data_IF_037776030538
#
_entry.id   IF_037776030538
#
_cell.length_a   1.000
_cell.length_b   1.000
_cell.length_c   1.000
_cell.angle_alpha   90.00
_cell.angle_beta   90.00
_cell.angle_gamma   90.00
#
_symmetry.space_group_name_H-M   'P 1'
#
loop_
_entity.id
_entity.type
_entity.pdbx_description
1 polymer ?
#
# COMPACT_ATOMS: atom_id res chain seq x y z
N UNK A 1 -34.26 37.48 -58.21
CA UNK A 1 -33.12 38.22 -57.18
C UNK A 1 -34.80 38.53 -56.12
N UNK A 2 -34.55 38.32 -55.01
CA UNK A 2 -35.51 38.72 -53.81
C UNK A 2 -36.25 37.90 -53.39
N UNK A 3 -36.30 37.21 -52.65
CA UNK A 3 -36.82 36.48 -51.51
C UNK A 3 -36.96 37.80 -50.63
N UNK A 4 -38.29 37.86 -49.90
CA UNK A 4 -38.96 38.45 -48.77
C UNK A 4 -39.77 37.66 -47.50
N UNK A 5 -38.47 38.02 -46.85
CA UNK A 5 -38.59 37.58 -45.43
C UNK A 5 -39.62 37.65 -44.86
N UNK A 6 -40.90 37.10 -44.29
CA UNK A 6 -42.16 37.39 -43.92
C UNK A 6 -41.34 37.08 -41.95
N UNK A 7 -40.73 38.08 -41.35
CA UNK A 7 -40.97 37.67 -40.12
C UNK A 7 -42.52 37.51 -39.26
N UNK A 8 -42.53 36.27 -38.54
CA UNK A 8 -43.56 36.07 -37.62
C UNK A 8 -42.86 36.23 -36.26
N UNK A 9 -43.69 37.38 -35.59
CA UNK A 9 -43.35 37.41 -34.20
C UNK A 9 -44.09 36.31 -33.56
N UNK A 10 -43.79 35.31 -33.37
CA UNK A 10 -44.65 34.43 -32.28
C UNK A 10 -43.93 34.63 -30.54
N UNK A 11 -44.68 35.59 -30.19
CA UNK A 11 -45.04 35.58 -28.81
C UNK A 11 -45.62 34.83 -28.42
N UNK A 12 -44.46 33.67 -27.74
CA UNK A 12 -45.11 32.19 -26.86
C UNK A 12 -45.10 32.94 -25.45
N UNK A 13 -46.25 33.10 -24.90
CA UNK A 13 -46.86 33.08 -23.59
C UNK A 13 -46.15 32.03 -22.96
N UNK A 14 -45.24 32.72 -21.96
CA UNK A 14 -44.75 31.92 -20.55
C UNK A 14 -45.67 31.65 -19.90
N UNK A 15 -46.59 30.31 -19.84
CA UNK A 15 -47.01 29.49 -19.07
C UNK A 15 -45.97 29.20 -17.94
N UNK A 16 -45.74 29.36 -16.91
CA UNK A 16 -45.75 29.64 -15.07
C UNK A 16 -46.14 28.18 -14.83
N UNK A 17 -45.10 26.81 -14.89
CA UNK A 17 -45.74 25.93 -14.72
C UNK A 17 -44.55 26.01 -13.56
N UNK A 18 -44.52 25.89 -11.88
CA UNK A 18 -43.82 25.66 -10.46
C UNK A 18 -43.91 24.32 -10.72
N UNK A 19 -43.25 23.70 -11.68
CA UNK A 19 -42.46 22.20 -11.35
C UNK A 19 -41.38 22.80 -10.49
N UNK A 20 -41.50 22.16 -9.28
CA UNK A 20 -40.12 21.70 -7.98
C UNK A 20 -39.36 20.87 -8.93
N UNK A 21 -39.05 20.44 -9.79
CA UNK A 21 -37.79 19.53 -10.66
C UNK A 21 -36.50 20.11 -10.54
N UNK A 22 -35.90 19.40 -9.62
CA UNK A 22 -34.27 19.49 -9.35
C UNK A 22 -33.57 19.21 -11.03
N UNK A 23 -33.75 20.11 -11.18
CA UNK A 23 -32.73 19.75 -12.14
C UNK A 23 -31.17 18.79 -12.17
N UNK A 24 -31.43 18.07 -12.61
CA UNK A 24 -30.25 17.28 -12.11
C UNK A 24 -28.97 17.92 -12.57
N UNK A 25 -27.92 18.35 -11.90
CA UNK A 25 -26.89 18.82 -11.99
C UNK A 25 -26.08 17.90 -12.91
N UNK A 26 -25.81 18.60 -13.50
CA UNK A 26 -24.67 17.94 -15.23
C UNK A 26 -23.53 17.37 -14.12
N UNK A 27 -22.97 16.62 -14.85
CA UNK A 27 -21.82 15.80 -14.06
C UNK A 27 -21.06 16.24 -14.36
N UNK A 28 -19.74 16.93 -13.37
CA UNK A 28 -18.86 17.88 -13.04
C UNK A 28 -18.15 17.07 -14.13
N UNK A 29 -17.41 18.09 -14.99
CA UNK A 29 -16.11 17.28 -16.09
C UNK A 29 -15.60 17.26 -15.24
N UNK A 30 -14.44 16.23 -16.47
CA UNK A 30 -13.11 15.77 -15.85
C UNK A 30 -12.60 17.21 -15.90
N UNK A 31 -11.61 17.05 -15.00
CA UNK A 31 -10.86 17.78 -14.21
C UNK A 31 -9.53 17.15 -14.93
N UNK A 32 -8.57 17.83 -16.48
CA UNK A 32 -7.68 17.57 -16.99
C UNK A 32 -6.59 17.68 -16.26
N UNK A 33 -5.59 16.61 -16.07
CA UNK A 33 -4.09 16.64 -15.99
C UNK A 33 -3.21 16.60 -16.66
N UNK A 34 -1.99 16.66 -16.53
CA UNK A 34 -0.66 16.40 -17.39
C UNK A 34 -0.38 15.27 -16.75
N UNK A 35 -0.70 14.06 -17.49
CA UNK A 35 -0.17 12.41 -17.08
C UNK A 35 1.40 12.53 -17.64
N UNK A 36 2.19 11.62 -16.68
CA UNK A 36 3.40 11.28 -16.90
C UNK A 36 3.66 10.19 -16.38
N UNK A 37 4.54 9.81 -17.27
CA UNK A 37 5.44 8.31 -16.74
C UNK A 37 6.65 8.17 -15.40
N UNK A 38 6.76 7.75 -14.73
CA UNK A 38 7.48 7.69 -13.64
C UNK A 38 8.09 5.59 -13.52
N UNK A 39 9.03 6.08 -13.99
CA UNK A 39 9.54 4.52 -14.30
C UNK A 39 11.02 4.56 -13.15
N UNK A 40 10.65 3.25 -11.92
CA UNK A 40 11.53 3.18 -11.34
C UNK A 40 11.89 1.81 -11.91
N UNK A 41 13.08 1.27 -11.02
CA UNK A 41 14.18 -0.16 -11.72
C UNK A 41 14.00 -0.61 -10.19
N UNK A 42 13.75 -1.84 -10.19
CA UNK A 42 14.13 -2.90 -8.42
C UNK A 42 14.66 -4.16 -8.96
N UNK A 43 15.59 -4.00 -8.56
CA UNK A 43 16.18 -5.39 -8.19
C UNK A 43 15.56 -6.96 -7.95
N UNK A 44 15.36 -7.47 -8.95
CA UNK A 44 14.32 -8.89 -8.96
C UNK A 44 15.59 -10.11 -8.43
N UNK A 45 16.18 -9.90 -7.48
CA UNK A 45 17.49 -10.84 -7.34
C UNK A 45 16.73 -12.44 -6.08
N UNK A 46 15.63 -11.93 -5.34
CA UNK A 46 15.26 -12.34 -4.38
C UNK A 46 13.66 -12.74 -5.49
N UNK A 47 13.36 -12.81 -6.05
CA UNK A 47 11.79 -12.81 -7.06
C UNK A 47 11.47 -11.09 -7.57
N UNK A 48 10.46 -11.42 -8.41
CA UNK A 48 9.77 -10.05 -8.89
C UNK A 48 8.64 -9.77 -7.39
N UNK A 49 8.59 -8.03 -7.29
CA UNK A 49 7.14 -7.57 -6.65
C UNK A 49 5.76 -7.99 -7.48
N UNK A 50 4.87 -7.92 -6.99
CA UNK A 50 3.83 -8.07 -7.05
C UNK A 50 2.71 -6.51 -6.90
N UNK A 51 1.92 -7.00 -8.21
CA UNK A 51 1.02 -4.93 -8.13
C UNK A 51 0.89 -4.82 -6.54
N UNK A 52 0.22 -5.94 -5.81
CA UNK A 52 0.20 -5.55 -4.09
C UNK A 52 0.84 -4.88 -3.62
N UNK A 53 2.25 -5.61 -3.81
CA UNK A 53 3.27 -4.84 -2.77
C UNK A 53 2.92 -3.64 -3.24
N UNK A 54 3.94 -3.20 -4.77
CA UNK A 54 3.83 -1.94 -4.93
C UNK A 54 2.71 -1.17 -5.07
N UNK A 55 1.19 -1.62 -5.18
CA UNK A 55 0.57 -0.60 -4.97
C UNK A 55 0.62 -0.30 -3.36
N UNK A 56 0.58 -0.81 -2.35
CA UNK A 56 0.50 -0.91 -0.93
C UNK A 56 2.04 0.40 -0.92
N UNK A 57 2.77 -0.04 -1.23
CA UNK A 57 3.88 0.67 -1.31
C UNK A 57 4.00 2.64 -1.62
N UNK A 58 3.43 2.73 -2.85
CA UNK A 58 2.93 3.55 -3.24
C UNK A 58 2.00 4.28 -2.56
N UNK A 59 0.70 3.37 -2.28
CA UNK A 59 -0.62 3.79 -1.55
C UNK A 59 -0.07 4.53 -0.24
N UNK A 60 0.92 4.22 0.53
CA UNK A 60 1.90 4.97 1.56
C UNK A 60 2.39 5.68 1.30
N UNK A 61 3.30 5.81 0.19
CA UNK A 61 3.91 7.07 -0.25
C UNK A 61 2.86 8.27 -0.44
N UNK A 62 1.84 8.04 -1.29
CA UNK A 62 0.77 8.79 -1.12
C UNK A 62 0.26 9.80 -0.45
N UNK A 63 -0.33 8.83 0.52
CA UNK A 63 -0.75 9.09 2.27
C UNK A 63 0.12 9.98 2.82
N UNK A 64 1.55 9.62 2.55
CA UNK A 64 2.54 10.55 3.65
C UNK A 64 2.88 11.37 2.82
N UNK A 65 2.99 12.08 1.91
CA UNK A 65 3.01 12.85 0.73
C UNK A 65 2.03 13.90 0.60
N UNK A 66 1.05 13.64 0.88
CA UNK A 66 -0.36 14.37 0.89
C UNK A 66 -1.00 15.59 1.98
N UNK A 67 -1.08 16.38 1.78
CA UNK A 67 -1.70 17.16 2.47
C UNK A 67 -3.08 16.61 3.36
N UNK A 68 -3.79 15.85 2.70
CA UNK A 68 -4.85 14.47 3.32
C UNK A 68 -4.95 13.67 4.15
N UNK A 69 -4.83 13.78 5.22
CA UNK A 69 -4.48 12.40 6.20
C UNK A 69 -5.42 10.86 5.70
N UNK A 70 -5.42 10.10 5.64
CA UNK A 70 -6.14 8.87 6.05
C UNK A 70 -7.20 9.42 7.44
N UNK A 71 -8.22 9.40 6.77
CA UNK A 71 -9.67 9.19 7.98
C UNK A 71 -9.89 9.57 9.25
N UNK A 72 -9.32 10.75 9.84
CA UNK A 72 -9.56 11.19 11.36
C UNK A 72 -10.99 11.87 11.32
N UNK A 73 -11.85 11.56 12.38
CA UNK A 73 -12.96 12.63 12.72
C UNK A 73 -12.55 14.05 12.94
N UNK A 74 -12.23 15.04 11.77
CA UNK A 74 -12.19 16.47 12.41
C UNK A 74 -13.60 16.88 12.15
N UNK A 75 -14.46 16.71 13.90
CA UNK A 75 -15.27 17.87 14.46
C UNK A 75 -14.94 19.26 13.75
N UNK A 76 -15.82 19.68 12.61
CA UNK A 76 -15.88 21.08 12.39
C UNK A 76 -17.10 21.19 12.40
N UNK A 77 -17.71 21.05 13.97
CA UNK A 77 -19.02 21.61 14.26
C UNK A 77 -19.40 23.06 14.32
N UNK A 78 -20.32 23.10 12.86
CA UNK A 78 -20.70 24.35 12.98
C UNK A 78 -21.68 24.37 14.09
N UNK A 79 -22.02 25.98 14.57
CA UNK A 79 -22.58 26.36 15.90
C UNK A 79 -24.43 26.54 15.63
N UNK A 80 -24.56 25.84 14.58
CA UNK A 80 -26.14 25.65 14.07
C UNK A 80 -26.57 24.59 13.68
N UNK A 81 -25.65 23.59 13.43
CA UNK A 81 -26.11 22.10 12.89
C UNK A 81 -25.09 21.44 13.52
N UNK A 82 -25.39 19.91 13.78
CA UNK A 82 -24.95 18.70 14.21
C UNK A 82 -24.23 17.90 13.36
N UNK A 83 -23.74 18.64 12.03
CA UNK A 83 -23.13 17.91 10.71
C UNK A 83 -21.73 17.63 11.43
N UNK A 84 -21.38 16.45 11.06
CA UNK A 84 -20.01 16.15 10.90
C UNK A 84 -19.53 15.92 9.94
N UNK A 85 -18.34 17.00 9.29
CA UNK A 85 -17.33 17.13 8.48
C UNK A 85 -16.46 16.10 8.26
N UNK A 86 -16.22 15.20 7.56
CA UNK A 86 -14.96 14.67 7.13
C UNK A 86 -14.40 14.43 5.63
N UNK A 87 -12.89 15.30 5.88
CA UNK A 87 -11.90 15.31 5.03
C UNK A 87 -10.97 14.49 4.74
N UNK A 88 -10.77 13.62 3.87
CA UNK A 88 -10.03 12.57 4.16
C UNK A 88 -9.11 12.00 2.88
N UNK A 89 -8.06 11.41 2.54
CA UNK A 89 -7.56 10.57 1.70
C UNK A 89 -7.57 8.92 1.91
N UNK A 90 -8.02 8.23 0.56
CA UNK A 90 -7.92 6.44 0.64
C UNK A 90 -7.69 6.51 -1.07
N UNK A 91 -6.32 5.37 -0.94
CA UNK A 91 -5.42 4.33 -1.46
C UNK A 91 -6.08 3.40 -2.11
N UNK A 92 -6.78 2.90 -2.53
CA UNK A 92 -7.46 1.67 -3.03
C UNK A 92 -6.93 0.79 -4.24
N UNK A 93 -6.07 -0.47 -4.08
CA UNK A 93 -6.05 -0.99 -5.48
C UNK A 93 -7.13 -1.68 -5.92
N UNK A 94 -7.06 -1.68 -7.08
CA UNK A 94 -8.27 -1.94 -8.03
C UNK A 94 -7.55 -2.65 -9.32
N UNK A 95 -8.00 -4.20 -9.88
CA UNK A 95 -8.16 -4.56 -10.46
C UNK A 95 -7.00 -4.33 -11.67
N UNK A 96 -5.71 -5.89 -11.48
CA UNK A 96 -4.72 -5.88 -12.76
C UNK A 96 -3.12 -4.49 -12.29
N UNK A 97 -4.03 -3.72 -12.80
CA UNK A 97 -3.10 -2.24 -12.83
C UNK A 97 -3.22 -0.85 -11.92
N UNK A 98 -4.28 -0.98 -11.41
CA UNK A 98 -5.44 0.36 -11.34
C UNK A 98 -4.90 0.80 -9.70
N UNK A 99 -4.42 2.03 -9.58
CA UNK A 99 -3.97 2.12 -8.06
C UNK A 99 -5.12 3.43 -7.83
N UNK A 100 -6.19 3.30 -7.40
CA UNK A 100 -7.21 4.54 -7.47
C UNK A 100 -6.73 5.37 -6.01
N UNK A 101 -6.56 7.01 -6.29
CA UNK A 101 -6.91 7.45 -5.12
C UNK A 101 -7.81 8.62 -5.33
N UNK A 102 -8.72 8.64 -3.76
CA UNK A 102 -9.82 9.17 -3.83
C UNK A 102 -9.97 10.07 -2.73
N UNK A 103 -9.69 11.03 -3.12
CA UNK A 103 -10.34 12.61 -1.71
C UNK A 103 -11.62 12.42 -1.44
N UNK A 104 -11.59 11.92 -0.83
CA UNK A 104 -13.38 11.23 -0.03
C UNK A 104 -13.95 13.07 0.77
N UNK A 105 -14.90 13.25 0.49
CA UNK A 105 -15.77 14.39 1.25
C UNK A 105 -16.97 13.58 1.70
N UNK A 106 -17.25 13.37 3.34
CA UNK A 106 -18.15 12.54 3.63
C UNK A 106 -19.36 14.07 4.59
N UNK A 107 -20.43 13.84 4.64
CA UNK A 107 -21.16 14.74 5.51
C UNK A 107 -21.94 13.70 6.42
N UNK A 108 -21.76 13.80 7.34
CA UNK A 108 -22.85 12.93 8.03
C UNK A 108 -23.29 13.79 9.57
N UNK A 109 -24.73 13.59 8.90
CA UNK A 109 -25.68 14.55 10.36
C UNK A 109 -26.93 13.29 10.33
N UNK A 110 -28.28 14.28 10.80
CA UNK A 110 -29.17 13.22 11.65
C UNK A 110 -29.81 12.57 10.26
N UNK A 111 -29.66 13.08 9.10
CA UNK A 111 -30.80 12.25 8.14
C UNK A 111 -29.41 11.12 6.97
N UNK A 112 -28.58 10.66 7.98
CA UNK A 112 -27.24 9.41 7.27
C UNK A 112 -26.12 10.14 6.52
N UNK A 113 -24.86 9.12 5.98
CA UNK A 113 -24.18 9.60 5.61
C UNK A 113 -24.00 10.03 3.98
N UNK A 114 -23.89 11.45 3.58
CA UNK A 114 -23.62 11.71 2.47
C UNK A 114 -21.70 11.65 1.67
N UNK A 115 -21.80 11.25 1.13
CA UNK A 115 -20.26 11.16 0.45
C UNK A 115 -20.42 11.56 -1.23
N UNK A 116 -19.09 12.17 -1.02
CA UNK A 116 -18.63 12.44 -2.85
C UNK A 116 -17.26 12.60 -2.49
N UNK A 117 -16.88 12.29 -3.97
CA UNK A 117 -15.52 12.23 -3.80
C UNK A 117 -14.61 12.82 -5.48
N UNK A 118 -13.42 12.93 -5.20
CA UNK A 118 -12.67 13.27 -6.52
C UNK A 118 -11.70 11.94 -6.46
N UNK A 119 -11.83 11.23 -7.81
CA UNK A 119 -10.76 10.25 -7.89
C UNK A 119 -9.89 10.31 -8.91
N UNK A 120 -8.62 9.94 -8.58
CA UNK A 120 -7.64 9.95 -10.03
C UNK A 120 -6.84 8.40 -9.91
N UNK A 121 -6.94 7.85 -11.13
CA UNK A 121 -6.27 6.77 -11.40
C UNK A 121 -4.85 6.64 -11.65
N UNK A 122 -4.01 6.06 -11.16
CA UNK A 122 -2.67 5.74 -11.72
C UNK A 122 -2.76 4.53 -12.63
N UNK A 123 -2.11 4.34 -13.08
CA UNK A 123 -1.74 3.29 -14.02
C UNK A 123 -0.33 2.17 -13.25
N UNK A 124 -0.39 1.29 -13.11
CA UNK A 124 1.19 0.57 -12.72
C UNK A 124 1.32 -0.16 -13.75
N UNK A 125 1.87 -0.68 -14.93
CA UNK A 125 2.47 -1.30 -15.63
C UNK A 125 4.09 -2.04 -14.96
N UNK A 126 3.90 -3.71 -15.18
CA UNK A 126 5.15 -4.32 -14.75
C UNK A 126 6.03 -4.98 -16.04
N UNK A 127 7.09 -4.91 -15.65
CA UNK A 127 7.99 -5.37 -16.92
C UNK A 127 9.18 -6.21 -16.18
N UNK A 128 9.41 -7.44 -16.53
CA UNK A 128 10.47 -8.14 -16.10
C UNK A 128 11.66 -8.42 -16.92
N UNK A 129 12.80 -8.21 -16.64
CA UNK A 129 13.73 -8.14 -17.52
C UNK A 129 14.99 -8.82 -16.58
N UNK A 130 15.85 -9.54 -17.33
CA UNK A 130 17.27 -9.78 -16.51
C UNK A 130 17.60 -9.16 -15.38
N UNK A 131 17.32 -9.36 -14.46
CA UNK A 131 18.17 -8.99 -12.91
C UNK A 131 17.88 -7.65 -12.45
N UNK A 132 16.48 -7.27 -13.19
CA UNK A 132 15.29 -6.51 -12.54
C UNK A 132 14.05 -6.42 -13.03
N UNK A 133 13.29 -5.77 -12.64
CA UNK A 133 11.65 -5.56 -12.77
C UNK A 133 11.74 -3.61 -13.00
N UNK A 134 11.14 -3.43 -13.93
CA UNK A 134 10.69 -1.91 -14.32
C UNK A 134 9.23 -1.67 -14.26
N UNK A 135 9.00 -0.67 -13.08
CA UNK A 135 7.44 -0.39 -12.86
C UNK A 135 7.20 0.96 -13.58
N UNK A 136 6.53 1.21 -14.48
CA UNK A 136 6.34 2.16 -14.53
C UNK A 136 4.68 2.65 -14.28
N UNK A 137 4.67 3.89 -13.65
CA UNK A 137 3.90 4.46 -12.60
C UNK A 137 3.34 5.15 -13.70
N UNK A 138 2.02 5.35 -14.39
CA UNK A 138 1.62 6.72 -15.19
C UNK A 138 0.87 7.12 -14.39
N UNK A 139 0.59 8.50 -14.17
CA UNK A 139 0.29 9.56 -13.13
C UNK A 139 -1.21 9.59 -13.85
N UNK A 140 -2.32 9.90 -12.96
CA UNK A 140 -4.09 10.43 -13.60
C UNK A 140 -3.60 11.37 -14.65
N UNK A 141 -4.17 10.98 -15.98
CA UNK A 141 -4.46 11.72 -17.12
C UNK A 141 -5.92 12.96 -16.77
N UNK A 142 -6.63 12.75 -15.81
CA UNK A 142 -8.03 13.24 -15.30
C UNK A 142 -7.86 12.47 -13.73
N UNK A 143 -9.14 13.90 -13.45
CA UNK A 143 -9.40 13.71 -12.28
C UNK A 143 -10.84 13.63 -12.09
N UNK A 144 -11.60 12.70 -11.88
CA UNK A 144 -13.24 12.89 -11.83
C UNK A 144 -13.87 12.76 -10.59
N UNK A 145 -15.18 13.54 -10.33
CA UNK A 145 -16.28 13.71 -9.87
C UNK A 145 -16.84 12.69 -9.49
N UNK A 146 -17.14 11.61 -8.62
CA UNK A 146 -17.92 10.57 -8.03
C UNK A 146 -18.71 11.57 -6.83
N UNK A 147 -20.54 11.65 -7.07
CA UNK A 147 -21.48 12.04 -6.40
C UNK A 147 -22.31 10.62 -5.61
N UNK A 148 -22.02 10.10 -4.65
CA UNK A 148 -22.96 8.75 -4.23
C UNK A 148 -24.33 9.17 -3.74
N UNK A 149 -24.51 10.85 -3.72
CA UNK A 149 -26.09 10.72 -3.20
C UNK A 149 -26.81 12.27 -3.47
N UNK A 150 -28.01 12.03 -3.91
CA UNK A 150 -29.29 13.21 -4.71
C UNK A 150 -29.43 13.45 -3.28
N UNK A 151 -29.10 14.66 -2.15
CA UNK A 151 -29.26 15.39 -1.99
C UNK A 151 -29.01 17.02 -2.03
N UNK A 152 -29.85 17.80 -1.68
CA UNK A 152 -29.72 19.64 -2.28
C UNK A 152 -28.97 20.39 -1.33
N UNK A 153 -27.80 19.21 -0.25
CA UNK A 153 -27.27 19.96 0.62
C UNK A 153 -26.11 20.58 -0.28
N UNK A 154 -25.91 21.79 -0.45
CA UNK A 154 -24.81 22.59 -0.85
C UNK A 154 -23.67 21.52 -0.18
N UNK A 155 -23.27 20.90 -0.57
CA UNK A 155 -21.61 20.21 0.03
C UNK A 155 -20.59 21.31 -0.56
N UNK A 156 -20.48 22.38 -0.04
CA UNK A 156 -19.85 23.44 -0.52
C UNK A 156 -18.44 22.20 -0.49
N UNK A 157 -17.68 22.65 -1.79
CA UNK A 157 -16.23 21.84 -1.85
C UNK A 157 -15.19 22.47 -0.70
N UNK A 158 -14.78 21.66 0.36
CA UNK A 158 -14.66 21.84 1.06
C UNK A 158 -13.12 22.52 0.65
N UNK A 159 -12.66 21.88 0.19
CA UNK A 159 -11.66 22.10 -1.09
C UNK A 159 -11.63 22.35 -2.20
N UNK A 160 -10.63 23.50 -2.60
CA UNK A 160 -10.92 23.82 -4.42
C UNK A 160 -10.44 22.60 -5.16
N UNK A 161 -11.23 22.19 -6.60
CA UNK A 161 -10.60 21.62 -7.62
C UNK A 161 -8.80 22.22 -7.64
N UNK A 162 -8.42 23.02 -7.40
CA UNK A 162 -6.96 23.76 -7.36
C UNK A 162 -6.42 23.12 -6.39
N UNK A 163 -6.92 23.12 -5.18
CA UNK A 163 -5.68 22.26 -4.05
C UNK A 163 -5.63 21.08 -3.91
N UNK A 164 -6.87 20.40 -4.81
CA UNK A 164 -6.40 18.90 -5.08
C UNK A 164 -5.85 18.65 -6.07
N UNK A 165 -5.85 19.16 -7.15
CA UNK A 165 -4.70 19.29 -8.35
C UNK A 165 -3.32 19.69 -7.58
N UNK A 166 -2.96 20.30 -7.30
CA UNK A 166 -1.82 20.90 -6.69
C UNK A 166 -1.44 19.85 -5.50
N UNK A 167 -2.31 19.16 -4.61
CA UNK A 167 -2.11 18.14 -3.67
C UNK A 167 -1.06 17.07 -4.54
N UNK A 168 -2.52 16.38 -5.41
CA UNK A 168 -1.84 15.52 -6.18
C UNK A 168 -0.27 16.02 -7.33
N UNK A 169 0.22 17.09 -7.91
CA UNK A 169 0.54 17.38 -8.18
C UNK A 169 2.06 17.34 -7.69
N UNK A 170 1.69 17.80 -6.37
CA UNK A 170 3.06 17.80 -5.02
C UNK A 170 3.53 16.09 -4.73
N UNK A 171 2.20 14.94 -4.72
CA UNK A 171 2.09 13.95 -4.59
C UNK A 171 2.91 13.12 -5.41
N UNK A 172 2.62 13.52 -6.87
CA UNK A 172 3.73 12.89 -7.77
C UNK A 172 4.79 13.55 -7.93
N UNK A 173 5.06 14.55 -7.43
CA UNK A 173 6.74 15.12 -7.73
C UNK A 173 7.52 13.99 -6.82
N UNK A 174 6.91 13.96 -5.57
CA UNK A 174 7.55 13.52 -4.74
C UNK A 174 7.46 11.32 -4.62
N UNK A 175 6.29 11.16 -5.51
CA UNK A 175 6.52 9.89 -5.42
C UNK A 175 7.78 8.52 -5.75
N UNK A 176 7.39 8.03 -4.50
CA UNK A 176 8.84 7.35 -4.50
C UNK A 176 8.58 5.86 -3.45
N UNK A 177 9.10 4.92 -3.60
CA UNK A 177 8.84 3.80 -2.38
C UNK A 177 9.82 2.84 -1.98
N UNK A 178 9.73 2.04 -0.86
CA UNK A 178 10.61 1.22 -0.35
C UNK A 178 9.72 -0.02 -0.05
N UNK A 179 10.15 -1.42 0.09
CA UNK A 179 9.18 -2.12 0.58
C UNK A 179 10.12 -2.82 0.95
N UNK A 180 9.89 -3.44 2.08
CA UNK A 180 10.24 -4.60 3.40
C UNK A 180 10.40 -5.90 3.48
N UNK A 181 11.27 -6.65 2.88
CA UNK A 181 11.01 -8.09 2.46
C UNK A 181 11.89 -8.98 3.74
N UNK A 182 11.61 -10.43 3.23
CA UNK A 182 12.56 -10.68 4.47
C UNK A 182 13.27 -12.11 3.38
N UNK A 183 13.83 -13.09 3.39
CA UNK A 183 14.86 -13.87 3.05
C UNK A 183 15.19 -14.74 3.88
N UNK A 184 14.33 -15.95 3.59
CA UNK A 184 14.43 -17.18 4.59
C UNK A 184 15.39 -18.21 4.51
N UNK A 185 16.26 -18.52 5.34
CA UNK A 185 17.19 -19.48 5.20
C UNK A 185 16.86 -20.43 6.08
N UNK A 186 17.48 -21.91 5.75
CA UNK A 186 17.27 -23.36 6.58
C UNK A 186 18.47 -23.72 6.54
N UNK A 187 19.21 -24.55 7.29
CA UNK A 187 20.17 -25.33 7.86
C UNK A 187 19.80 -26.66 8.38
N UNK A 188 20.57 -27.97 7.87
CA UNK A 188 20.36 -29.35 8.85
C UNK A 188 21.66 -29.29 9.24
N UNK A 189 22.04 -29.60 10.73
CA UNK A 189 22.93 -29.94 11.38
C UNK A 189 23.25 -31.05 11.90
N UNK A 190 23.64 -31.89 11.12
CA UNK A 190 24.14 -33.60 11.78
C UNK A 190 24.92 -33.32 13.16
N UNK A 191 24.46 -34.31 14.68
CA UNK A 191 25.80 -34.26 15.46
C UNK A 191 25.48 -35.75 16.11
N UNK A 192 26.68 -36.06 16.87
CA UNK A 192 27.00 -37.29 17.46
C UNK A 192 26.59 -37.10 19.09
N UNK A 193 25.70 -36.18 19.27
CA UNK A 193 25.23 -35.45 20.31
C UNK A 193 23.45 -36.21 20.86
N UNK A 194 23.00 -36.19 22.13
CA UNK A 194 21.71 -36.37 22.30
C UNK A 194 21.20 -35.37 22.01
N UNK A 195 19.76 -35.56 21.75
CA UNK A 195 19.29 -34.43 21.76
C UNK A 195 19.02 -33.41 23.17
N UNK A 196 19.11 -33.19 24.13
CA UNK A 196 19.06 -33.14 25.46
C UNK A 196 20.94 -32.12 25.50
N UNK A 197 21.76 -33.41 25.34
CA UNK A 197 22.95 -32.63 25.03
C UNK A 197 23.06 -31.58 24.31
N UNK A 198 22.28 -31.61 23.01
CA UNK A 198 22.87 -30.38 22.25
C UNK A 198 21.65 -28.77 22.49
N UNK A 199 20.76 -29.10 22.66
CA UNK A 199 20.34 -28.50 23.88
C UNK A 199 20.87 -27.54 25.03
N UNK A 200 21.32 -28.90 25.49
CA UNK A 200 21.60 -27.90 26.46
C UNK A 200 23.37 -27.23 26.44
N UNK A 201 23.93 -27.48 25.60
CA UNK A 201 24.60 -27.17 24.63
C UNK A 201 24.40 -25.48 24.03
N UNK A 202 23.35 -25.29 23.18
CA UNK A 202 22.88 -24.62 22.90
C UNK A 202 22.30 -23.31 24.11
N UNK A 203 22.05 -24.24 25.27
CA UNK A 203 21.20 -23.19 26.00
C UNK A 203 22.32 -21.87 27.12
N UNK A 204 23.32 -22.87 27.16
CA UNK A 204 24.65 -22.18 27.46
C UNK A 204 24.82 -20.92 27.13
N UNK A 205 25.02 -21.33 25.75
CA UNK A 205 25.10 -19.75 24.80
C UNK A 205 24.15 -19.16 24.07
N UNK A 206 23.03 -19.22 24.31
CA UNK A 206 21.78 -18.78 23.79
C UNK A 206 20.62 -19.10 25.05
N UNK A 207 20.06 -18.12 25.14
CA UNK A 207 19.32 -18.21 26.42
C UNK A 207 17.99 -18.66 25.37
N UNK A 208 17.29 -20.30 25.66
CA UNK A 208 16.64 -21.36 24.83
C UNK A 208 15.18 -20.96 25.28
N UNK A 209 14.46 -20.82 24.29
CA UNK A 209 12.55 -20.40 24.59
C UNK A 209 11.83 -21.08 23.84
N UNK A 210 10.79 -20.95 24.12
CA UNK A 210 9.50 -21.57 23.36
C UNK A 210 9.65 -23.58 23.35
N UNK A 211 10.31 -23.77 24.22
CA UNK A 211 10.33 -25.16 24.10
C UNK A 211 9.40 -26.05 24.01
N UNK A 212 9.23 -26.95 22.80
CA UNK A 212 7.72 -27.49 22.98
C UNK A 212 7.98 -29.05 22.24
N UNK A 213 7.40 -30.00 22.68
CA UNK A 213 7.52 -31.44 21.74
C UNK A 213 7.67 -32.56 22.93
N UNK A 214 8.17 -33.57 22.61
CA UNK A 214 8.38 -34.57 23.21
C UNK A 214 9.62 -34.71 23.71
N UNK A 215 9.94 -35.32 24.66
CA UNK A 215 11.25 -35.85 24.91
C UNK A 215 12.10 -36.53 23.71
N UNK A 216 11.50 -36.95 22.64
CA UNK A 216 12.05 -37.64 21.69
C UNK A 216 12.86 -36.37 20.50
N UNK A 217 11.87 -35.51 20.47
CA UNK A 217 12.07 -33.87 19.40
C UNK A 217 11.21 -32.80 19.80
N UNK A 218 12.17 -31.79 20.12
CA UNK A 218 11.79 -30.62 20.63
C UNK A 218 12.06 -29.37 19.90
N UNK A 219 10.89 -28.49 19.46
CA UNK A 219 11.21 -27.78 18.72
C UNK A 219 11.14 -25.99 19.80
N UNK A 220 12.56 -24.91 19.50
CA UNK A 220 12.95 -24.10 20.40
C UNK A 220 13.11 -23.07 19.29
N UNK A 221 13.14 -21.81 20.36
CA UNK A 221 13.68 -20.82 19.51
C UNK A 221 15.14 -20.28 20.64
N UNK A 222 15.69 -19.39 19.38
CA UNK A 222 17.15 -18.96 20.15
C UNK A 222 17.37 -17.58 19.21
N UNK A 223 18.10 -16.76 19.89
CA UNK A 223 18.20 -15.56 19.10
C UNK A 223 20.60 -15.39 18.84
N UNK A 224 20.31 -15.35 17.73
CA UNK A 224 22.29 -14.98 17.26
C UNK A 224 22.24 -14.12 16.64
N UNK A 225 23.05 -13.07 17.28
CA UNK A 225 23.29 -11.80 16.68
C UNK A 225 22.11 -10.84 16.62
N UNK A 226 21.24 -10.77 17.61
CA UNK A 226 19.91 -10.20 16.93
C UNK A 226 18.49 -10.85 15.85
N UNK A 227 18.96 -11.87 15.16
CA UNK A 227 18.72 -13.21 14.64
C UNK A 227 18.05 -14.62 15.32
N UNK A 228 16.22 -13.96 15.61
CA UNK A 228 15.60 -15.17 15.89
C UNK A 228 15.82 -16.22 15.30
N UNK A 229 16.32 -17.41 15.37
CA UNK A 229 16.63 -18.57 14.98
C UNK A 229 14.83 -19.86 15.42
N UNK A 230 14.51 -20.31 14.23
CA UNK A 230 13.72 -21.66 15.32
C UNK A 230 14.01 -22.76 14.67
N UNK A 231 14.17 -23.26 15.70
CA UNK A 231 15.10 -25.32 15.43
C UNK A 231 14.24 -25.77 16.11
N UNK A 232 13.87 -27.31 15.58
CA UNK A 232 13.50 -28.45 15.66
C UNK A 232 15.27 -29.17 15.91
N UNK A 233 14.90 -30.23 17.17
CA UNK A 233 15.91 -31.13 17.07
C UNK A 233 15.14 -32.29 17.30
N UNK A 234 16.10 -33.51 16.37
CA UNK A 234 14.90 -34.68 16.72
C UNK A 234 16.12 -36.22 16.61
N UNK A 235 16.18 -37.45 16.89
CA UNK A 235 17.09 -38.41 17.18
C UNK A 235 17.57 -38.88 15.49
N UNK A 236 18.89 -38.84 15.52
CA UNK A 236 18.84 -39.29 14.16
C UNK A 236 20.43 -40.27 14.36
N UNK A 237 19.97 -41.54 13.49
CA UNK A 237 21.22 -42.46 13.93
C UNK A 237 22.01 -42.40 15.55
N UNK A 238 22.95 -42.42 15.16
CA UNK A 238 24.05 -42.96 16.63
C UNK A 238 23.95 -40.97 17.29
N UNK A 239 23.19 -40.43 17.18
CA UNK A 239 23.15 -38.66 18.06
C UNK A 239 21.50 -37.91 17.30
N UNK A 240 22.31 -36.93 16.92
CA UNK A 240 20.51 -36.25 16.64
C UNK A 240 21.10 -35.21 15.48
N UNK A 241 19.67 -34.78 14.73
CA UNK A 241 19.62 -33.53 13.77
C UNK A 241 19.23 -32.55 14.56
N UNK A 242 19.90 -31.22 14.17
CA UNK A 242 19.27 -29.60 14.43
C UNK A 242 18.93 -29.08 13.08
N UNK A 243 17.93 -28.79 12.70
CA UNK A 243 17.32 -28.44 11.64
C UNK A 243 16.57 -27.17 12.08
N UNK A 244 17.37 -26.16 11.10
CA UNK A 244 16.76 -24.54 11.67
C UNK A 244 16.89 -23.45 10.81
N UNK A 245 15.59 -22.38 10.93
CA UNK A 245 15.65 -21.90 10.00
C UNK A 245 15.31 -20.09 10.29
N UNK A 246 15.72 -19.56 9.88
CA UNK A 246 15.77 -17.89 10.08
C UNK A 246 15.48 -17.13 9.12
N UNK A 247 14.87 -15.97 9.20
CA UNK A 247 14.71 -14.67 8.54
C UNK A 247 15.16 -13.75 8.89
N UNK A 248 16.08 -13.33 7.51
CA UNK A 248 16.97 -11.93 7.25
C UNK A 248 16.50 -11.01 6.47
N UNK A 249 16.02 -9.52 7.57
CA UNK A 249 15.00 -8.50 6.38
C UNK A 249 16.22 -7.93 5.80
N UNK A 250 15.64 -7.07 4.32
CA UNK A 250 16.33 -6.28 3.44
C UNK A 250 15.31 -5.67 2.90
N UNK A 251 15.66 -4.68 2.77
CA UNK A 251 14.84 -3.04 2.13
C UNK A 251 14.89 -2.80 0.59
N UNK A 252 14.26 -3.20 -0.88
CA UNK A 252 14.23 -2.81 -1.96
C UNK A 252 13.40 -1.40 -1.85
N UNK A 253 14.95 -0.25 -2.50
CA UNK A 253 14.22 0.86 -3.10
C UNK A 253 13.72 0.86 -4.60
N UNK A 254 13.59 1.93 -4.80
CA UNK A 254 12.73 2.19 -6.45
C UNK A 254 13.76 2.81 -6.87
N UNK A 255 14.80 3.12 -6.60
CA UNK A 255 16.17 3.37 -7.46
C UNK A 255 16.85 2.35 -7.72
N UNK A 256 16.43 1.00 -7.73
CA UNK A 256 16.93 -0.06 -7.68
C UNK A 256 18.18 -0.76 -6.51
N UNK A 257 18.09 -0.13 -5.65
CA UNK A 257 19.32 -0.60 -4.42
C UNK A 257 18.66 -1.26 -3.90
N UNK A 258 19.35 -2.05 -2.61
CA UNK A 258 18.93 -3.12 -2.19
C UNK A 258 19.59 -2.49 -0.59
N UNK A 259 18.75 -2.25 0.32
CA UNK A 259 19.53 -2.40 2.06
C UNK A 259 20.67 -3.42 2.59
N UNK A 260 20.69 -4.83 1.44
CA UNK A 260 21.33 -5.89 1.52
C UNK A 260 21.53 -6.54 0.28
N UNK A 261 22.56 -7.06 -0.45
CA UNK A 261 22.71 -7.49 -1.83
C UNK A 261 22.45 -9.37 -1.13
N UNK A 262 22.01 -10.03 -2.62
CA UNK A 262 22.31 -11.48 -1.83
C UNK A 262 24.19 -12.25 -1.00
N UNK A 263 24.76 -11.34 -2.06
CA UNK A 263 26.01 -11.79 -1.29
C UNK A 263 26.02 -11.65 0.41
N UNK A 264 25.73 -10.25 0.52
CA UNK A 264 25.41 -9.59 2.20
C UNK A 264 24.47 -10.73 3.34
N UNK A 265 23.39 -10.95 2.18
CA UNK A 265 22.65 -11.89 2.93
C UNK A 265 23.12 -13.14 3.26
N UNK A 266 23.84 -14.00 2.25
CA UNK A 266 24.26 -15.30 2.48
C UNK A 266 25.86 -15.25 3.25
N UNK A 267 26.47 -14.08 3.12
CA UNK A 267 27.52 -14.33 4.01
C UNK A 267 27.21 -13.96 5.47
N UNK A 268 26.08 -13.03 5.69
CA UNK A 268 25.26 -13.26 7.14
C UNK A 268 25.06 -14.50 7.12
N UNK A 269 24.22 -15.68 6.74
CA UNK A 269 23.66 -16.56 6.36
C UNK A 269 25.08 -17.72 6.94
N UNK A 270 25.99 -17.59 6.41
CA UNK A 270 27.58 -18.25 7.08
C UNK A 270 27.59 -17.88 7.77
N UNK A 271 28.03 -16.79 8.79
CA UNK A 271 28.13 -16.62 9.76
C UNK A 271 27.07 -16.88 10.69
N UNK A 272 25.95 -17.10 11.05
CA UNK A 272 24.81 -17.45 11.67
C UNK A 272 24.82 -18.97 11.87
N UNK A 273 24.99 -19.54 11.16
CA UNK A 273 25.31 -21.16 10.60
C UNK A 273 26.43 -21.65 11.48
N UNK A 274 28.19 -21.14 11.17
CA UNK A 274 29.15 -21.44 11.81
C UNK A 274 28.96 -20.88 13.61
N UNK A 275 27.84 -19.74 14.27
CA UNK A 275 27.78 -19.48 15.51
C UNK A 275 27.00 -20.88 15.99
N UNK A 276 25.79 -21.23 14.95
CA UNK A 276 25.52 -22.42 15.75
C UNK A 276 25.98 -23.82 15.73
N UNK A 277 26.82 -23.89 14.66
CA UNK A 277 27.52 -24.94 14.91
C UNK A 277 28.43 -24.96 15.99
N UNK A 278 29.00 -24.03 16.45
CA UNK A 278 30.25 -23.89 17.16
C UNK A 278 29.62 -23.60 18.61
N UNK A 279 28.22 -23.86 18.65
CA UNK A 279 27.61 -23.81 19.81
C UNK A 279 27.22 -25.21 20.50
N UNK A 280 27.49 -26.21 19.44
CA UNK A 280 27.02 -28.00 19.59
C UNK A 280 28.44 -28.54 20.17
#
# INVERSE_FOLDING_TARGET
MNARTKFASAVVLSSFLAACGSTPKAPAEPIAMAAQDKIFTVSNEFGALSFDEIALALGTNIKTNSKYQEYGAKRLADSSRSDTYTVGLTTVPQDGENLRVRYLYSVTGDLGTISSYHQALFNVSLKQEAGYQAITVRTPSEMTRVDKTFMFIPVNQLDTTENLVNDLANVVSKLDFSIEKTVRFKAELPTDYSVEAVIHSLNRKYPVSNVQGSKESRTFSFNVDGTSITAKISPFRNGSILDYNYELPYTLKSDGTTSQNQQQLTALSEKIKQHVSAAI
#
